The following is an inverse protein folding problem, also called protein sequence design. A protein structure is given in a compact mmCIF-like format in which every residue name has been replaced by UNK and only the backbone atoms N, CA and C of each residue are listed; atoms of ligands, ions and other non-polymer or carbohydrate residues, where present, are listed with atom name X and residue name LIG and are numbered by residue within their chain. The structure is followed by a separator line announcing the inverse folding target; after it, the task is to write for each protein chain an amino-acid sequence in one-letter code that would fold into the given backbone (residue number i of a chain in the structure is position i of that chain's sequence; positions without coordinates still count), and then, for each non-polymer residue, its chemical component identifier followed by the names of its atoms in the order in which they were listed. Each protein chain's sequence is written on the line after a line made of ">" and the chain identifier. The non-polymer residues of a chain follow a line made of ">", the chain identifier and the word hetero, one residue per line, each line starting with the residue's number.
data_IF_651846111270
#
_entry.id   IF_651846111270
#
_cell.length_a   1.000
_cell.length_b   1.000
_cell.length_c   1.000
_cell.angle_alpha   90.00
_cell.angle_beta   90.00
_cell.angle_gamma   90.00
#
_symmetry.space_group_name_H-M   'P 1'
#
loop_
_entity.id
_entity.type
_entity.pdbx_description
1 polymer ?
#
# COMPACT_ATOMS: atom_id res chain seq x y z
N UNK A 1 -22.03 -8.56 -7.98
CA UNK A 1 -21.07 -7.85 -8.87
C UNK A 1 -19.75 -7.08 -8.45
N UNK A 2 -19.27 -7.94 -7.84
CA UNK A 2 -17.59 -6.86 -7.17
C UNK A 2 -16.71 -6.14 -8.63
N UNK A 3 -16.97 -5.06 -8.65
CA UNK A 3 -16.68 -3.92 -9.64
C UNK A 3 -15.38 -3.81 -8.99
N UNK A 4 -14.79 -4.71 -9.58
CA UNK A 4 -12.94 -4.70 -9.83
C UNK A 4 -12.65 -3.08 -10.06
N UNK A 5 -11.99 -2.17 -9.64
CA UNK A 5 -12.20 -0.73 -10.66
C UNK A 5 -10.73 -0.98 -11.48
N UNK A 6 -10.84 -1.73 -12.61
CA UNK A 6 -10.09 -1.31 -13.32
C UNK A 6 -10.55 0.02 -14.08
N UNK A 7 -9.35 0.95 -13.57
CA UNK A 7 -9.12 2.43 -14.47
C UNK A 7 -8.93 2.41 -16.09
N UNK A 8 -9.81 2.09 -17.08
CA UNK A 8 -9.02 2.19 -18.30
C UNK A 8 -9.71 3.62 -18.61
N UNK A 9 -8.59 4.47 -18.40
CA UNK A 9 -8.46 5.66 -19.39
C UNK A 9 -8.40 5.44 -20.65
N UNK A 10 -9.74 5.92 -21.24
CA UNK A 10 -9.51 5.94 -23.03
C UNK A 10 -9.03 7.22 -23.05
N UNK A 11 -7.95 7.95 -23.94
CA UNK A 11 -7.46 8.97 -24.05
C UNK A 11 -7.45 9.25 -25.43
N UNK A 12 -8.72 10.11 -26.03
CA UNK A 12 -8.85 10.42 -27.42
C UNK A 12 -8.07 11.62 -27.92
N UNK A 13 -7.10 11.42 -28.62
CA UNK A 13 -6.07 12.12 -28.93
C UNK A 13 -7.18 13.18 -29.47
N UNK A 14 -6.52 14.43 -29.94
CA UNK A 14 -5.81 15.72 -30.17
C UNK A 14 -5.05 16.90 -30.08
N UNK A 15 -4.12 16.56 -30.01
CA UNK A 15 -3.42 18.00 -30.82
C UNK A 15 -2.14 18.08 -29.78
N UNK A 16 -0.94 18.16 -30.16
CA UNK A 16 0.29 19.00 -29.51
C UNK A 16 1.07 19.24 -28.61
N UNK A 17 2.15 18.56 -28.83
CA UNK A 17 2.91 19.28 -27.70
C UNK A 17 3.98 18.19 -26.61
N UNK A 18 5.28 17.77 -27.05
CA UNK A 18 6.11 17.55 -26.41
C UNK A 18 5.95 16.64 -25.28
N UNK A 19 6.79 15.55 -25.45
CA UNK A 19 8.39 14.85 -24.75
C UNK A 19 7.96 14.39 -23.41
N UNK A 20 8.29 13.17 -23.21
CA UNK A 20 8.59 12.16 -22.09
C UNK A 20 7.49 11.60 -21.08
N UNK A 21 6.67 10.71 -21.15
CA UNK A 21 5.68 10.27 -20.87
C UNK A 21 6.77 9.29 -19.82
N UNK A 22 7.48 9.31 -18.51
CA UNK A 22 8.08 9.00 -17.51
C UNK A 22 7.26 7.72 -17.06
N UNK A 23 6.87 6.93 -18.22
CA UNK A 23 6.30 5.78 -17.66
C UNK A 23 7.15 4.90 -16.24
N UNK A 24 6.39 5.43 -15.08
CA UNK A 24 6.26 4.36 -14.12
C UNK A 24 6.03 3.49 -14.06
N UNK A 25 6.73 2.25 -14.78
CA UNK A 25 6.91 1.40 -14.60
C UNK A 25 6.82 1.44 -13.01
N UNK A 26 6.14 -0.06 -12.12
CA UNK A 26 5.87 -0.19 -11.09
C UNK A 26 7.58 -0.65 -10.32
N UNK A 27 7.96 0.26 -9.75
CA UNK A 27 9.44 0.03 -9.08
C UNK A 27 9.19 -1.21 -8.13
N UNK A 28 9.91 -2.27 -8.22
CA UNK A 28 10.47 -2.83 -6.55
C UNK A 28 10.84 -1.78 -6.03
N UNK A 29 10.01 -1.13 -5.30
CA UNK A 29 9.68 -0.14 -4.25
C UNK A 29 10.68 -0.29 -3.52
N UNK A 30 11.95 -0.33 -2.73
CA UNK A 30 13.32 -0.33 -2.19
C UNK A 30 12.48 0.24 -0.65
N UNK A 31 12.56 -0.16 0.49
CA UNK A 31 12.08 0.44 1.21
C UNK A 31 13.32 1.79 2.13
N UNK A 32 13.10 2.59 2.40
CA UNK A 32 13.67 4.04 2.03
C UNK A 32 14.94 3.31 3.47
N UNK A 33 15.98 4.14 3.22
CA UNK A 33 16.62 3.90 4.16
C UNK A 33 17.07 3.99 5.50
N UNK A 34 17.38 2.87 6.50
CA UNK A 34 16.68 3.23 7.67
C UNK A 34 15.47 2.79 8.20
N UNK A 35 15.13 2.05 7.01
CA UNK A 35 13.28 1.41 6.82
C UNK A 35 13.41 0.10 8.07
N UNK A 36 12.71 -0.36 9.38
CA UNK A 36 12.55 -1.26 9.58
C UNK A 36 12.04 -2.43 9.28
N UNK A 37 12.80 -3.29 9.61
CA UNK A 37 13.25 -5.14 8.96
C UNK A 37 11.59 -5.16 9.31
N UNK A 38 10.83 -5.74 7.54
CA UNK A 38 9.84 -5.86 7.73
C UNK A 38 8.78 -7.20 8.58
N UNK A 39 9.72 -8.08 9.32
CA UNK A 39 9.24 -9.28 10.04
C UNK A 39 9.45 -8.38 11.62
N UNK A 40 10.07 -7.10 11.81
CA UNK A 40 9.81 -6.45 13.15
C UNK A 40 8.38 -5.69 13.09
N UNK A 41 8.25 -5.20 11.93
CA UNK A 41 6.86 -4.61 11.31
C UNK A 41 5.69 -5.21 11.87
N UNK A 42 5.88 -6.68 11.30
CA UNK A 42 4.78 -7.48 10.69
C UNK A 42 4.40 -7.84 12.68
N UNK A 43 5.22 -8.38 13.43
CA UNK A 43 5.33 -8.98 15.33
C UNK A 43 4.61 -7.62 15.36
N UNK A 44 5.17 -6.17 15.34
CA UNK A 44 4.63 -4.94 16.45
C UNK A 44 2.99 -5.34 15.88
N UNK A 45 2.43 -5.76 14.42
CA UNK A 45 0.92 -5.46 14.19
C UNK A 45 0.37 -6.90 14.50
N UNK A 46 1.12 -8.08 14.91
CA UNK A 46 0.25 -9.09 15.53
C UNK A 46 0.48 -8.91 17.03
N UNK A 47 1.63 -7.77 17.90
CA UNK A 47 0.95 -7.92 19.19
C UNK A 47 0.02 -6.92 19.45
N UNK A 48 -0.35 -5.99 18.27
CA UNK A 48 -1.52 -5.08 18.28
C UNK A 48 -3.15 -5.86 17.81
N UNK A 49 -3.05 -6.71 17.59
CA UNK A 49 -3.87 -8.20 17.26
C UNK A 49 -4.50 -7.94 15.79
N UNK A 50 -3.48 -7.25 14.98
CA UNK A 50 -3.73 -7.44 13.73
C UNK A 50 -3.11 -8.68 13.42
N UNK A 51 -3.69 -9.51 12.98
CA UNK A 51 -3.52 -10.95 12.36
C UNK A 51 -4.86 -11.51 11.91
N UNK A 52 -5.11 -12.46 10.94
CA UNK A 52 -3.38 -12.57 10.30
C UNK A 52 -3.37 -11.33 8.93
N UNK A 53 -1.93 -11.00 8.96
CA UNK A 53 -1.16 -10.02 7.82
C UNK A 53 -1.57 -11.11 6.65
N UNK A 54 -2.17 -10.30 5.32
CA UNK A 54 -2.71 -11.05 4.55
C UNK A 54 -2.00 -10.50 3.31
N UNK A 55 -1.55 -9.16 3.60
CA UNK A 55 -0.42 -8.76 2.11
C UNK A 55 0.17 -7.39 2.93
N UNK A 56 1.66 -7.19 2.26
CA UNK A 56 2.29 -6.24 2.60
C UNK A 56 3.12 -5.62 1.21
N UNK A 57 3.04 -4.45 1.47
CA UNK A 57 3.21 -3.65 -0.30
C UNK A 57 3.97 -2.00 0.09
N UNK A 58 4.69 -2.10 -0.27
CA UNK A 58 5.58 -0.57 -0.15
C UNK A 58 4.99 0.19 -1.40
N UNK A 59 4.30 1.58 -0.98
CA UNK A 59 3.66 2.33 -2.13
C UNK A 59 3.98 3.72 -1.47
N UNK A 60 4.58 4.91 -2.26
CA UNK A 60 5.37 5.94 -1.87
C UNK A 60 6.25 6.35 -0.45
N UNK A 61 6.84 5.01 -0.15
CA UNK A 61 7.85 5.11 0.46
C UNK A 61 7.08 4.67 2.02
N UNK A 62 5.81 4.09 1.67
CA UNK A 62 5.21 3.70 3.32
C UNK A 62 4.77 2.27 2.96
N UNK A 63 4.56 1.89 4.31
CA UNK A 63 4.07 0.37 4.32
C UNK A 63 3.16 0.38 3.87
N UNK A 64 1.98 -0.17 3.09
CA UNK A 64 0.78 -0.52 3.01
C UNK A 64 0.52 -1.81 3.44
N UNK A 65 -0.29 -2.43 4.69
CA UNK A 65 -0.41 -3.80 5.16
C UNK A 65 -2.02 -3.46 5.30
N UNK A 66 -2.36 -5.16 4.67
CA UNK A 66 -3.85 -5.58 4.76
C UNK A 66 -3.67 -6.79 6.11
N UNK A 67 -4.41 -6.37 6.91
CA UNK A 67 -4.74 -7.33 7.82
C UNK A 67 -5.94 -7.51 8.82
N UNK A 68 -6.12 -8.32 9.20
CA UNK A 68 -7.18 -8.75 10.16
C UNK A 68 -7.96 -8.23 11.64
N UNK A 69 -8.37 -7.59 12.09
CA UNK A 69 -8.55 -7.62 13.70
C UNK A 69 -10.02 -7.64 13.97
N UNK A 70 -10.30 -8.68 14.97
CA UNK A 70 -11.81 -8.96 15.44
C UNK A 70 -12.62 -9.18 14.21
N UNK A 71 -12.06 -10.07 13.60
CA UNK A 71 -13.29 -10.44 11.91
C UNK A 71 -12.98 -9.05 11.65
N UNK A 72 -12.38 -8.14 11.25
CA UNK A 72 -12.89 -7.14 10.08
C UNK A 72 -11.09 -6.59 9.42
N UNK A 73 -11.16 -6.63 8.23
CA UNK A 73 -10.17 -6.80 7.00
C UNK A 73 -10.05 -4.97 7.39
N UNK A 74 -8.68 -4.65 7.72
CA UNK A 74 -8.34 -3.22 7.57
C UNK A 74 -6.85 -3.11 6.40
N UNK A 75 -6.66 -1.83 6.11
CA UNK A 75 -5.81 -1.77 5.22
C UNK A 75 -5.06 -0.51 6.14
N UNK A 76 -3.97 -0.39 6.36
CA UNK A 76 -2.90 -0.10 7.50
C UNK A 76 -1.55 0.68 6.64
N UNK A 77 -1.47 1.77 6.89
CA UNK A 77 -0.02 2.39 6.30
C UNK A 77 0.63 2.69 6.82
N UNK A 78 1.84 2.45 7.81
CA UNK A 78 2.76 2.76 8.33
C UNK A 78 3.99 3.44 7.85
N UNK A 79 4.38 4.21 8.90
CA UNK A 79 5.98 5.17 8.59
C UNK A 79 6.66 3.68 8.58
N UNK A 80 7.76 3.86 7.58
CA UNK A 80 8.68 2.71 7.30
C UNK A 80 10.09 2.59 7.95
N UNK A 81 10.35 3.50 8.99
CA UNK A 81 11.16 3.49 10.16
C UNK A 81 10.49 3.17 11.39
N UNK A 82 9.40 3.62 11.57
CA UNK A 82 8.73 3.49 13.17
C UNK A 82 7.89 2.15 13.23
N UNK A 83 7.29 1.95 12.44
CA UNK A 83 6.43 1.23 12.10
C UNK A 83 4.93 1.61 13.18
N UNK A 84 4.87 2.96 13.14
CA UNK A 84 3.82 3.76 13.38
C UNK A 84 2.37 3.30 12.41
N UNK A 85 0.98 3.17 13.38
CA UNK A 85 0.28 3.27 12.06
C UNK A 85 -0.18 4.61 11.75
N UNK A 86 -0.36 5.24 10.84
CA UNK A 86 0.10 6.79 10.49
C UNK A 86 -1.86 6.71 9.55
N UNK A 87 -2.02 5.85 8.70
CA UNK A 87 -3.39 5.55 8.85
C UNK A 87 -4.15 3.90 8.51
N UNK A 88 -5.17 4.16 9.33
CA UNK A 88 -6.02 2.88 9.18
C UNK A 88 -7.44 2.94 8.76
N UNK A 89 -7.93 2.24 7.74
CA UNK A 89 -9.07 2.06 7.05
C UNK A 89 -9.48 1.08 7.02
N UNK A 90 -10.81 0.59 7.71
CA UNK A 90 -11.31 -0.47 7.41
C UNK A 90 -12.04 -1.06 6.43
N UNK A 91 -11.90 -2.16 5.62
CA UNK A 91 -12.00 -2.37 4.70
C UNK A 91 -13.55 -2.89 4.59
N UNK A 92 -14.59 -2.66 3.91
CA UNK A 92 -15.85 -2.41 3.93
C UNK A 92 -16.32 -2.68 2.85
N UNK A 93 -16.03 -3.89 1.83
CA UNK A 93 -16.45 -4.50 0.92
C UNK A 93 -18.57 -4.04 0.51
#
# INVERSE_FOLDING_TARGET
>A
MKIFKNSLLAVTLSGIAAMTATQANAKDEMPPPGAMALSMLITKLEQQGYTPVVDVSLERGRWEVEAYKEGKKFDLKLDPNSGEILQMTEDRD
#
